data_IF_621103109518
#
_entry.id   IF_621103109518
#
_cell.length_a   1.000
_cell.length_b   1.000
_cell.length_c   1.000
_cell.angle_alpha   90.00
_cell.angle_beta   90.00
_cell.angle_gamma   90.00
#
_symmetry.space_group_name_H-M   'P 1'
#
loop_
_entity.id
_entity.type
_entity.pdbx_description
1 polymer ?
#
# COMPACT_ATOMS: atom_id res chain seq x y z
N UNK A 1 37.28 3.51 -79.90
CA UNK A 1 36.49 3.40 -79.53
C UNK A 1 36.91 2.55 -78.37
N UNK A 2 36.96 3.41 -76.86
CA UNK A 2 37.14 2.39 -75.79
C UNK A 2 35.89 2.56 -75.26
N UNK A 3 35.58 1.18 -74.74
CA UNK A 3 34.15 1.32 -73.97
C UNK A 3 34.81 1.46 -72.58
N UNK A 4 34.35 2.60 -71.85
CA UNK A 4 34.17 2.00 -70.50
C UNK A 4 33.22 1.41 -69.56
N UNK A 5 33.81 0.72 -68.62
CA UNK A 5 33.04 -0.46 -67.74
C UNK A 5 32.93 0.26 -66.76
N UNK A 6 31.76 0.73 -66.50
CA UNK A 6 30.94 1.10 -65.07
C UNK A 6 31.46 -0.26 -64.01
N UNK A 7 32.26 -0.11 -62.99
CA UNK A 7 32.10 -0.94 -62.02
C UNK A 7 30.61 -0.63 -61.12
N UNK A 8 30.16 -1.85 -61.42
CA UNK A 8 29.27 -1.50 -60.23
C UNK A 8 29.32 -1.49 -59.12
N UNK A 9 29.56 -0.39 -58.13
CA UNK A 9 29.65 -0.97 -56.86
C UNK A 9 28.51 -1.70 -55.76
N UNK A 10 29.36 -2.74 -55.76
CA UNK A 10 28.87 -3.90 -54.42
C UNK A 10 28.22 -3.17 -53.91
N UNK A 11 26.50 -3.41 -53.04
CA UNK A 11 26.01 -3.17 -52.41
C UNK A 11 25.88 -4.13 -50.86
N UNK A 12 26.60 -3.58 -49.65
CA UNK A 12 27.23 -4.40 -48.53
C UNK A 12 25.58 -4.98 -48.80
N UNK A 13 25.84 -6.63 -48.15
CA UNK A 13 24.80 -7.33 -47.49
C UNK A 13 24.40 -7.11 -46.46
N UNK A 14 23.29 -7.56 -45.52
CA UNK A 14 22.55 -6.43 -44.82
C UNK A 14 22.98 -7.00 -43.18
N UNK A 15 23.98 -7.95 -42.91
CA UNK A 15 24.80 -8.04 -41.85
C UNK A 15 25.82 -6.83 -41.59
N UNK A 16 26.27 -6.91 -42.54
CA UNK A 16 27.53 -6.00 -42.66
C UNK A 16 26.93 -4.65 -42.40
N UNK A 17 25.89 -4.47 -43.17
CA UNK A 17 24.98 -3.10 -42.25
C UNK A 17 24.94 -2.85 -40.82
N UNK A 18 24.34 -4.25 -40.43
CA UNK A 18 24.12 -4.32 -38.85
C UNK A 18 25.37 -4.14 -37.96
N UNK A 19 27.01 -4.52 -38.60
CA UNK A 19 28.08 -4.46 -37.83
C UNK A 19 28.55 -2.22 -37.70
N UNK A 20 28.50 -1.91 -38.96
CA UNK A 20 28.70 -1.21 -39.57
C UNK A 20 27.76 -0.10 -37.98
N UNK A 21 26.63 -0.14 -37.98
CA UNK A 21 25.75 0.48 -36.97
C UNK A 21 25.88 0.25 -35.76
N UNK A 22 26.57 -0.66 -35.40
CA UNK A 22 26.46 -1.03 -33.54
C UNK A 22 27.94 -0.53 -33.85
N UNK A 23 28.71 -0.67 -35.02
CA UNK A 23 30.03 0.86 -34.42
C UNK A 23 30.16 1.70 -34.37
N UNK A 24 29.25 2.32 -35.33
CA UNK A 24 28.72 3.78 -35.10
C UNK A 24 28.09 4.25 -34.29
N UNK A 25 27.16 3.38 -33.13
CA UNK A 25 26.65 3.59 -31.96
C UNK A 25 27.41 3.62 -30.99
N UNK A 26 28.73 2.84 -31.07
CA UNK A 26 29.51 2.56 -30.08
C UNK A 26 30.89 3.86 -29.60
N UNK A 27 31.25 4.48 -30.92
CA UNK A 27 32.08 5.61 -30.82
C UNK A 27 31.38 6.50 -31.24
N UNK A 28 29.64 7.01 -31.34
CA UNK A 28 28.98 8.31 -31.20
C UNK A 28 29.80 9.26 -30.52
N UNK A 29 30.00 10.36 -30.91
CA UNK A 29 30.71 11.54 -29.56
C UNK A 29 28.60 12.31 -29.14
N UNK A 30 27.71 11.85 -29.67
CA UNK A 30 26.19 12.36 -29.25
C UNK A 30 25.81 10.70 -28.11
N UNK A 31 26.87 9.98 -27.17
CA UNK A 31 26.42 9.47 -25.80
C UNK A 31 25.84 10.30 -25.18
N UNK A 32 24.55 10.12 -25.13
CA UNK A 32 24.10 11.14 -24.24
C UNK A 32 24.56 11.07 -22.69
N UNK A 33 25.47 11.80 -22.11
CA UNK A 33 25.98 12.28 -20.69
C UNK A 33 24.92 11.51 -20.11
N UNK A 34 25.17 10.41 -19.14
CA UNK A 34 24.34 9.77 -17.97
C UNK A 34 23.48 10.99 -17.49
N UNK A 35 21.96 10.99 -17.64
CA UNK A 35 21.29 11.92 -17.05
C UNK A 35 21.19 12.27 -15.58
N UNK A 36 22.11 13.28 -15.06
CA UNK A 36 22.82 13.29 -13.85
C UNK A 36 21.18 13.17 -13.18
N UNK A 37 20.97 12.26 -12.22
CA UNK A 37 19.52 12.28 -11.37
C UNK A 37 18.48 13.49 -10.64
N UNK A 38 18.55 14.25 -11.10
CA UNK A 38 18.05 15.94 -10.39
C UNK A 38 17.59 15.68 -9.30
N UNK A 39 18.13 16.56 -8.42
CA UNK A 39 17.80 16.70 -7.04
C UNK A 39 16.72 17.35 -6.62
N UNK A 40 16.74 19.05 -7.43
CA UNK A 40 15.91 20.08 -7.20
C UNK A 40 14.66 19.75 -8.47
N UNK A 41 14.01 20.25 -7.89
CA UNK A 41 12.64 20.54 -9.00
C UNK A 41 11.91 22.20 -8.98
N UNK A 42 11.21 22.64 -9.75
CA UNK A 42 10.93 23.80 -9.70
C UNK A 42 9.53 23.72 -8.79
N UNK A 43 9.10 24.86 -8.38
CA UNK A 43 7.81 24.81 -8.19
C UNK A 43 6.51 24.62 -9.17
N UNK A 44 6.26 25.23 -10.43
CA UNK A 44 5.28 24.80 -11.11
C UNK A 44 5.65 23.29 -11.44
N UNK A 45 6.68 22.74 -11.66
CA UNK A 45 6.64 21.44 -11.80
C UNK A 45 6.20 20.66 -10.64
N UNK A 46 6.65 20.76 -9.01
CA UNK A 46 5.34 19.87 -8.15
C UNK A 46 4.17 20.53 -8.71
N UNK A 47 3.61 21.59 -8.97
CA UNK A 47 1.90 21.99 -9.23
C UNK A 47 1.72 21.00 -9.99
N UNK A 48 2.41 20.83 -11.28
CA UNK A 48 1.71 19.66 -12.20
C UNK A 48 1.70 18.06 -11.83
N UNK A 49 3.01 18.08 -10.89
CA UNK A 49 2.64 16.48 -10.07
C UNK A 49 1.38 16.39 -9.56
N UNK A 50 1.44 17.60 -8.41
CA UNK A 50 -0.26 17.42 -7.37
C UNK A 50 -1.31 17.68 -8.01
N UNK A 51 -1.47 18.38 -9.59
CA UNK A 51 -2.15 19.16 -10.56
C UNK A 51 -3.00 20.65 -9.39
N UNK A 52 -1.98 20.77 -9.10
CA UNK A 52 -2.49 21.96 -8.67
C UNK A 52 -2.54 23.53 -8.80
N UNK A 53 -3.40 24.84 -8.71
CA UNK A 53 -3.22 25.50 -9.16
C UNK A 53 -1.92 26.55 -8.66
N UNK A 54 -1.78 27.76 -9.31
CA UNK A 54 -0.65 28.73 -9.14
C UNK A 54 -0.64 28.89 -7.46
N UNK A 55 -2.15 29.55 -6.61
CA UNK A 55 -2.03 29.97 -5.02
C UNK A 55 -1.52 28.96 -4.74
N UNK A 56 -2.32 27.81 -4.54
CA UNK A 56 -1.99 26.24 -3.62
C UNK A 56 -0.77 25.94 -3.88
N UNK A 57 0.05 25.83 -4.88
CA UNK A 57 1.30 25.11 -4.95
C UNK A 57 2.34 26.02 -4.22
N UNK A 58 2.94 27.28 -4.59
CA UNK A 58 2.79 28.68 -3.25
C UNK A 58 2.56 28.78 -2.07
N UNK A 59 1.27 28.25 -1.85
CA UNK A 59 0.80 28.53 -0.28
C UNK A 59 1.60 26.94 0.63
N UNK A 60 1.80 26.05 -0.87
CA UNK A 60 2.01 24.86 0.14
C UNK A 60 4.24 24.71 0.26
N UNK A 61 4.10 25.46 -0.34
CA UNK A 61 5.63 25.88 0.09
C UNK A 61 5.99 26.83 0.92
N UNK A 62 5.36 27.69 1.16
CA UNK A 62 5.45 28.44 2.78
C UNK A 62 4.71 27.82 3.70
N UNK A 63 4.17 26.65 4.20
CA UNK A 63 3.76 25.49 4.66
C UNK A 63 5.33 25.57 5.39
N UNK A 64 6.74 25.26 4.46
CA UNK A 64 7.93 24.32 4.78
C UNK A 64 7.32 23.27 4.93
N UNK A 65 6.90 22.16 4.60
CA UNK A 65 6.67 21.35 4.88
C UNK A 65 7.47 20.01 3.99
N UNK A 66 8.33 20.52 3.15
CA UNK A 66 9.21 19.81 2.68
C UNK A 66 10.20 20.92 2.22
N UNK A 67 11.70 20.65 1.76
CA UNK A 67 13.39 21.40 1.96
C UNK A 67 12.28 21.97 0.86
N UNK A 68 12.91 23.46 0.87
CA UNK A 68 12.80 24.47 -0.22
C UNK A 68 14.12 25.53 -0.59
N UNK A 69 14.80 26.12 -1.15
CA UNK A 69 15.87 27.07 -0.98
C UNK A 69 15.60 27.77 -2.77
N UNK A 70 16.05 28.96 -2.75
CA UNK A 70 15.74 30.17 -3.18
C UNK A 70 17.05 29.75 -4.21
N UNK A 71 17.44 29.39 -5.64
CA UNK A 71 18.21 29.20 -6.23
C UNK A 71 18.68 30.53 -7.81
N UNK A 72 19.33 30.64 -7.87
CA UNK A 72 19.38 31.79 -9.09
C UNK A 72 18.13 32.67 -9.19
N UNK A 73 16.98 33.61 -8.01
CA UNK A 73 16.68 33.77 -7.50
C UNK A 73 15.10 33.29 -7.92
N UNK A 74 15.07 32.02 -8.38
CA UNK A 74 14.13 31.22 -8.20
C UNK A 74 13.92 29.90 -7.06
N UNK A 75 12.68 29.76 -6.46
CA UNK A 75 12.16 28.87 -5.05
C UNK A 75 12.25 27.18 -5.90
N UNK A 76 13.45 26.66 -5.61
CA UNK A 76 13.25 24.91 -5.81
C UNK A 76 12.99 24.46 -4.70
N UNK A 77 12.23 23.13 -4.81
CA UNK A 77 12.37 21.90 -3.90
C UNK A 77 13.23 21.08 -3.78
N UNK A 78 13.68 19.80 -3.22
CA UNK A 78 14.29 18.92 -2.81
C UNK A 78 13.51 18.00 -3.37
N UNK A 79 13.71 17.08 -4.22
CA UNK A 79 12.62 16.40 -4.58
C UNK A 79 12.85 15.04 -3.62
N UNK A 80 14.04 14.34 -3.00
CA UNK A 80 13.77 13.54 -1.83
C UNK A 80 13.26 13.85 -0.48
N UNK A 81 13.29 15.54 0.02
CA UNK A 81 12.39 15.97 1.13
C UNK A 81 10.66 15.91 0.64
N UNK A 82 10.49 16.00 -1.08
CA UNK A 82 9.11 16.52 -1.30
C UNK A 82 8.55 14.82 -1.36
N UNK A 83 9.38 13.40 -1.76
CA UNK A 83 8.89 12.34 -1.62
C UNK A 83 8.75 11.33 -0.24
N UNK A 84 9.55 12.21 0.47
CA UNK A 84 9.39 12.01 2.09
C UNK A 84 8.31 12.54 2.39
N UNK A 85 7.81 13.72 2.07
CA UNK A 85 6.19 14.78 2.85
C UNK A 85 5.13 13.76 2.18
N UNK A 86 5.42 13.37 1.00
CA UNK A 86 4.28 12.45 0.22
C UNK A 86 4.12 11.44 0.49
N UNK A 87 5.31 10.45 0.99
CA UNK A 87 4.89 9.49 1.70
C UNK A 87 4.34 9.20 3.33
N UNK A 88 4.12 10.21 3.51
CA UNK A 88 4.07 10.84 5.00
C UNK A 88 2.70 11.66 4.79
N UNK A 89 2.15 11.94 4.02
CA UNK A 89 0.73 12.80 4.09
C UNK A 89 -0.52 12.36 3.29
N UNK A 90 -2.11 12.27 3.29
CA UNK A 90 -2.74 11.85 2.81
C UNK A 90 -3.87 12.75 1.93
N UNK A 91 -3.24 14.12 1.99
CA UNK A 91 -4.73 15.25 1.43
C UNK A 91 -3.90 15.01 0.14
N UNK A 92 -3.07 15.52 -0.52
CA UNK A 92 -2.35 15.33 -2.01
C UNK A 92 -2.34 14.27 -2.72
N UNK A 93 -2.76 13.94 -4.29
CA UNK A 93 -2.26 13.01 -4.72
C UNK A 93 -1.54 13.49 -6.07
N UNK A 94 -0.62 12.60 -6.46
CA UNK A 94 0.14 12.64 -7.95
C UNK A 94 -0.69 12.01 -8.71
N UNK A 95 -1.08 13.24 -10.12
CA UNK A 95 -2.07 13.14 -11.55
C UNK A 95 -1.59 11.96 -11.56
N UNK A 96 0.06 12.06 -11.70
CA UNK A 96 0.24 10.11 -11.75
C UNK A 96 -0.93 8.76 -11.64
N UNK A 97 -1.08 9.00 -10.56
CA UNK A 97 -1.68 7.80 -9.83
C UNK A 97 -1.35 7.24 -8.55
N UNK A 98 -0.15 7.76 -8.33
CA UNK A 98 0.03 7.10 -7.02
C UNK A 98 -0.07 7.23 -6.05
N UNK A 99 -0.12 6.30 -4.98
CA UNK A 99 -1.05 6.83 -3.54
C UNK A 99 -0.49 7.50 -2.61
N UNK A 100 -0.85 8.44 -2.06
CA UNK A 100 0.37 9.36 -1.15
C UNK A 100 0.43 8.24 0.72
N UNK A 101 1.19 8.77 1.23
CA UNK A 101 0.97 8.15 2.83
C UNK A 101 1.64 6.15 2.46
N UNK A 102 2.04 5.90 2.45
CA UNK A 102 2.90 4.38 2.14
C UNK A 102 3.92 4.56 2.94
N UNK A 103 4.53 5.44 3.59
CA UNK A 103 5.01 5.39 5.08
C UNK A 103 4.19 5.69 6.10
N UNK A 104 3.07 5.99 6.21
CA UNK A 104 1.96 6.37 6.93
C UNK A 104 1.36 4.85 7.19
N UNK A 105 1.16 4.28 6.18
CA UNK A 105 0.33 2.68 5.95
C UNK A 105 1.13 2.01 6.49
N UNK A 106 2.63 2.07 6.36
CA UNK A 106 3.36 1.05 7.46
C UNK A 106 3.49 1.05 8.50
N UNK A 107 3.05 2.37 9.19
CA UNK A 107 3.64 2.07 10.51
C UNK A 107 2.27 2.93 11.69
N UNK A 108 1.32 3.12 10.79
CA UNK A 108 -0.11 3.12 11.39
C UNK A 108 -1.36 2.81 10.85
N UNK A 109 -2.67 2.56 11.42
CA UNK A 109 -3.85 2.35 10.63
C UNK A 109 -4.50 3.69 10.72
N UNK A 110 -5.57 3.78 9.61
CA UNK A 110 -6.30 4.72 9.73
C UNK A 110 -7.84 3.87 10.70
N UNK A 111 -8.50 4.79 11.48
CA UNK A 111 -9.46 4.74 12.21
C UNK A 111 -10.27 3.14 11.11
N UNK A 112 -10.98 3.70 9.97
CA UNK A 112 -11.69 2.83 9.19
C UNK A 112 -10.49 1.15 9.20
N UNK A 113 -9.74 1.26 8.68
CA UNK A 113 -8.84 0.46 8.70
C UNK A 113 -8.66 -0.34 10.11
N UNK A 114 -8.69 0.05 11.01
CA UNK A 114 -8.82 -0.56 12.81
C UNK A 114 -10.32 -1.12 12.61
N UNK A 115 -11.63 -0.22 12.28
CA UNK A 115 -12.76 -0.43 12.19
C UNK A 115 -12.92 -2.15 11.53
N UNK A 116 -12.00 -2.19 10.49
CA UNK A 116 -12.81 -3.31 9.18
C UNK A 116 -11.65 -4.77 9.79
N UNK A 117 -10.74 -4.55 10.58
CA UNK A 117 -10.07 -5.15 11.23
C UNK A 117 -10.89 -5.89 12.20
N UNK A 118 -11.39 -5.10 12.96
CA UNK A 118 -12.10 -5.36 14.32
C UNK A 118 -13.59 -6.02 13.82
N UNK A 119 -14.17 -6.21 13.12
CA UNK A 119 -15.50 -5.72 12.31
C UNK A 119 -16.91 -5.03 13.06
N UNK A 120 -15.68 -4.29 13.50
CA UNK A 120 -16.95 -3.01 14.30
C UNK A 120 -17.04 -2.00 13.07
N UNK A 121 -18.29 -0.74 14.18
CA UNK A 121 -18.40 0.33 13.11
C UNK A 121 -16.88 1.36 13.48
N UNK A 122 -17.29 2.66 12.79
CA UNK A 122 -16.13 3.31 13.02
C UNK A 122 -16.01 4.50 14.35
N UNK A 123 -17.78 4.70 14.32
CA UNK A 123 -18.03 5.11 15.76
C UNK A 123 -17.20 4.63 16.78
N UNK A 124 -17.22 3.34 17.22
CA UNK A 124 -17.03 2.27 18.22
C UNK A 124 -15.35 2.77 18.16
N UNK A 125 -14.61 2.76 17.26
CA UNK A 125 -13.44 2.81 17.11
C UNK A 125 -13.26 4.21 17.88
N UNK A 126 -13.69 5.08 17.08
CA UNK A 126 -13.92 6.87 17.73
C UNK A 126 -13.90 6.51 19.32
N UNK A 127 -14.75 5.95 19.78
CA UNK A 127 -15.13 6.18 21.80
C UNK A 127 -14.27 5.43 22.33
N UNK A 128 -13.44 4.58 21.35
CA UNK A 128 -11.90 3.59 21.95
C UNK A 128 -11.30 4.78 22.00
N UNK A 129 -10.84 5.36 21.57
CA UNK A 129 -10.10 6.90 20.92
C UNK A 129 -10.29 7.72 22.13
N UNK A 130 -11.71 8.09 22.14
CA UNK A 130 -12.11 8.93 23.19
C UNK A 130 -11.94 8.97 25.03
N UNK A 131 -11.87 7.46 25.02
CA UNK A 131 -11.68 6.71 26.62
C UNK A 131 -10.36 6.33 26.48
N UNK A 132 -9.37 6.65 25.40
CA UNK A 132 -7.91 7.12 26.19
C UNK A 132 -7.40 5.45 26.21
N UNK A 133 -8.11 4.71 25.10
CA UNK A 133 -7.98 3.52 25.34
C UNK A 133 -6.75 2.63 24.47
N UNK A 134 -6.50 3.19 22.90
CA UNK A 134 -5.38 3.41 22.44
C UNK A 134 -5.11 4.91 21.96
N UNK A 135 -3.71 5.01 22.01
CA UNK A 135 -3.33 6.44 21.21
C UNK A 135 -3.23 7.06 20.16
N UNK A 136 -3.36 7.64 19.74
CA UNK A 136 -3.82 8.07 18.13
C UNK A 136 -2.83 9.31 17.81
N UNK A 137 -2.39 9.26 16.71
CA UNK A 137 -1.34 10.94 15.78
C UNK A 137 -2.34 11.61 14.95
N UNK A 138 -2.68 12.82 15.07
CA UNK A 138 -3.57 13.81 14.13
C UNK A 138 -2.40 13.52 12.54
N UNK A 139 -2.33 13.20 11.76
CA UNK A 139 -1.84 13.83 10.52
C UNK A 139 -2.69 14.20 9.46
N UNK A 140 -2.70 15.54 8.39
CA UNK A 140 -3.78 16.53 8.40
C UNK A 140 -4.82 16.23 7.98
N UNK A 141 -5.05 16.36 9.45
CA UNK A 141 -6.81 16.59 10.38
C UNK A 141 -7.09 15.32 10.24
N UNK A 142 -6.53 14.08 9.94
CA UNK A 142 -7.36 12.77 10.10
C UNK A 142 -6.14 11.87 11.29
N UNK A 143 -7.32 11.38 12.16
CA UNK A 143 -6.75 10.30 13.10
C UNK A 143 -6.28 9.17 12.90
N UNK A 144 -4.99 9.03 13.17
CA UNK A 144 -4.13 7.81 12.61
C UNK A 144 -3.13 6.79 13.87
N UNK A 145 -3.82 5.61 14.13
CA UNK A 145 -3.42 4.83 15.09
C UNK A 145 -1.94 4.22 14.74
N UNK A 146 -1.02 4.22 15.15
CA UNK A 146 0.10 3.50 15.75
C UNK A 146 -0.17 2.25 15.68
N UNK A 147 0.29 1.41 14.60
CA UNK A 147 -0.11 -0.02 14.76
C UNK A 147 0.71 -0.89 16.35
N UNK A 148 1.70 -0.05 17.18
CA UNK A 148 2.04 -0.58 18.55
C UNK A 148 0.96 -0.53 19.22
N UNK A 149 0.58 0.89 19.17
CA UNK A 149 -0.29 1.34 20.19
C UNK A 149 -1.71 0.22 20.19
N UNK A 150 -2.07 0.08 18.38
CA UNK A 150 -3.27 -0.93 18.71
C UNK A 150 -2.75 -2.25 19.25
N UNK A 151 -1.83 -2.79 19.11
CA UNK A 151 -1.71 -4.28 19.35
C UNK A 151 -1.32 -4.35 20.50
N UNK A 152 -0.71 -3.43 21.50
CA UNK A 152 -0.48 -3.09 22.77
C UNK A 152 -2.21 -3.42 23.68
N UNK A 153 -2.78 -2.24 23.15
CA UNK A 153 -4.49 -2.11 23.48
C UNK A 153 -4.95 -3.34 23.00
N UNK A 154 -5.28 -4.35 21.96
CA UNK A 154 -5.91 -5.21 21.51
C UNK A 154 -4.97 -6.59 22.32
N UNK A 155 -3.92 -6.77 22.69
CA UNK A 155 -3.00 -7.64 23.59
C UNK A 155 -4.24 -7.64 25.47
N UNK A 156 -4.33 -5.98 25.73
CA UNK A 156 -4.83 -6.10 27.30
C UNK A 156 -6.55 -6.04 27.32
N UNK A 157 -7.12 -6.47 26.39
CA UNK A 157 -8.38 -6.94 26.33
C UNK A 157 -8.74 -8.17 25.47
N UNK A 158 -10.02 -8.48 26.08
CA UNK A 158 -10.33 -10.27 25.47
C UNK A 158 -11.86 -9.54 25.12
N UNK A 159 -12.15 -8.71 24.53
CA UNK A 159 -13.62 -8.57 24.41
C UNK A 159 -13.70 -8.66 23.03
N UNK A 160 -12.93 -7.56 21.88
CA UNK A 160 -12.89 -7.33 20.74
C UNK A 160 -11.82 -8.37 20.16
N UNK A 161 -12.07 -9.34 19.00
CA UNK A 161 -11.16 -10.55 18.15
C UNK A 161 -11.12 -9.26 16.84
N UNK A 162 -9.56 -9.66 15.97
CA UNK A 162 -10.12 -9.33 14.84
C UNK A 162 -10.41 -10.74 13.47
N UNK A 163 -10.68 -9.75 12.66
CA UNK A 163 -11.70 -11.01 11.78
C UNK A 163 -11.08 -12.65 11.19
N UNK A 164 -9.69 -12.46 11.53
CA UNK A 164 -8.72 -13.05 11.36
C UNK A 164 -8.44 -14.22 12.13
N UNK A 165 -8.18 -13.55 13.48
CA UNK A 165 -8.02 -14.40 15.14
C UNK A 165 -9.69 -15.19 15.21
N UNK A 166 -10.75 -14.55 14.52
CA UNK A 166 -11.80 -15.24 14.84
C UNK A 166 -12.11 -16.44 13.85
N UNK A 167 -11.45 -16.59 12.93
CA UNK A 167 -11.69 -17.33 11.69
C UNK A 167 -10.53 -18.65 12.08
N UNK A 168 -9.49 -18.47 12.33
CA UNK A 168 -8.63 -19.42 12.80
C UNK A 168 -9.10 -19.69 14.18
N UNK A 169 -10.06 -19.69 15.12
CA UNK A 169 -9.97 -19.92 16.46
C UNK A 169 -11.36 -20.68 15.89
N UNK A 170 -11.88 -20.35 15.08
CA UNK A 170 -13.58 -21.14 14.84
C UNK A 170 -12.68 -22.70 13.63
N UNK A 171 -11.15 -22.80 12.97
CA UNK A 171 -10.42 -23.15 12.25
C UNK A 171 -10.00 -24.69 13.28
N UNK A 172 -9.36 -24.10 14.32
CA UNK A 172 -8.60 -24.82 15.45
C UNK A 172 -10.11 -25.40 16.33
N UNK A 173 -11.25 -24.67 16.76
CA UNK A 173 -12.08 -25.60 17.20
C UNK A 173 -12.40 -26.85 16.33
N UNK A 174 -12.98 -26.47 15.20
CA UNK A 174 -13.42 -27.52 14.05
C UNK A 174 -12.61 -28.98 14.54
N UNK A 175 -11.28 -28.52 14.26
CA UNK A 175 -10.07 -29.51 14.51
C UNK A 175 -10.20 -30.44 15.88
N UNK A 176 -10.19 -29.73 17.05
CA UNK A 176 -10.12 -30.19 17.98
C UNK A 176 -11.52 -31.24 18.12
N UNK A 177 -12.59 -30.59 17.64
CA UNK A 177 -13.55 -31.17 17.70
C UNK A 177 -13.97 -32.37 17.05
N UNK A 178 -13.17 -32.67 16.00
CA UNK A 178 -12.82 -33.84 15.16
C UNK A 178 -11.98 -34.72 15.68
N UNK A 179 -10.94 -34.74 16.35
CA UNK A 179 -10.05 -35.12 17.08
C UNK A 179 -10.76 -35.95 18.27
N UNK A 180 -11.22 -34.72 19.08
CA UNK A 180 -12.31 -35.56 20.24
C UNK A 180 -13.35 -36.70 19.85
N UNK A 181 -13.66 -36.77 18.73
CA UNK A 181 -14.85 -37.73 18.39
C UNK A 181 -14.36 -39.29 18.10
N UNK A 182 -12.68 -39.80 18.16
CA UNK A 182 -12.79 -40.81 17.45
C UNK A 182 -12.83 -41.50 18.64
N UNK A 183 -13.19 -41.72 19.32
CA UNK A 183 -13.57 -42.28 20.95
C UNK A 183 -15.44 -41.95 21.33
N UNK A 184 -15.45 -43.03 21.99
CA UNK A 184 -17.11 -43.78 22.20
C UNK A 184 -17.97 -43.28 23.44
N UNK A 185 -17.69 -41.87 23.49
CA UNK A 185 -18.18 -40.83 24.16
C UNK A 185 -19.32 -40.00 23.45
N UNK A 186 -18.85 -39.62 21.96
CA UNK A 186 -19.25 -38.73 21.17
C UNK A 186 -21.09 -38.23 21.59
N UNK A 187 -22.09 -39.35 21.71
CA UNK A 187 -22.97 -38.95 21.50
C UNK A 187 -23.60 -38.73 22.76
N UNK A 188 -22.84 -38.74 23.95
CA UNK A 188 -23.76 -38.22 24.78
C UNK A 188 -23.18 -36.60 25.21
N UNK A 189 -22.15 -36.18 24.48
CA UNK A 189 -21.96 -34.50 24.59
C UNK A 189 -22.37 -33.88 23.49
N UNK A 190 -22.84 -34.44 22.27
CA UNK A 190 -23.86 -33.59 21.41
C UNK A 190 -25.06 -32.92 21.52
N UNK A 191 -25.78 -33.57 22.74
CA UNK A 191 -26.87 -33.06 23.21
C UNK A 191 -26.74 -31.83 24.32
N UNK A 192 -26.12 -31.39 24.74
CA UNK A 192 -25.77 -30.22 25.36
C UNK A 192 -25.10 -29.41 25.38
N UNK A 193 -24.41 -29.21 24.03
CA UNK A 193 -23.47 -27.85 23.53
C UNK A 193 -24.56 -26.78 23.16
N UNK A 194 -23.73 -25.40 23.41
CA UNK A 194 -24.32 -24.03 22.86
C UNK A 194 -24.26 -23.89 21.15
N UNK A 195 -24.82 -23.69 20.23
CA UNK A 195 -24.99 -23.21 19.07
C UNK A 195 -23.88 -21.93 19.01
N UNK A 196 -22.86 -22.13 18.72
CA UNK A 196 -21.91 -21.16 18.20
C UNK A 196 -22.21 -20.06 17.02
N UNK A 197 -22.02 -19.08 17.41
CA UNK A 197 -22.29 -17.96 16.31
C UNK A 197 -20.96 -17.63 15.84
N UNK A 198 -20.37 -18.02 14.60
CA UNK A 198 -19.36 -17.56 13.96
C UNK A 198 -19.52 -16.95 12.65
N UNK A 199 -19.52 -15.45 12.76
CA UNK A 199 -19.38 -14.61 11.59
C UNK A 199 -20.75 -14.51 10.89
N UNK A 200 -21.75 -14.35 11.67
CA UNK A 200 -23.56 -14.72 11.53
C UNK A 200 -23.81 -16.04 10.68
N UNK A 201 -23.20 -17.13 10.98
CA UNK A 201 -23.93 -18.37 10.06
C UNK A 201 -23.53 -18.89 12.16
N UNK A 202 -25.22 -20.13 11.46
CA UNK A 202 -25.46 -21.25 12.71
C UNK A 202 -24.96 -22.31 12.34
N UNK A 203 -22.98 -22.51 12.86
CA UNK A 203 -23.00 -23.71 12.87
C UNK A 203 -23.34 -25.05 13.64
N UNK A 204 -24.18 -26.32 12.59
CA UNK A 204 -23.99 -27.20 13.44
C UNK A 204 -23.84 -28.43 13.45
N UNK A 205 -23.25 -29.47 13.98
CA UNK A 205 -23.01 -30.28 13.59
C UNK A 205 -24.18 -31.55 13.30
N UNK A 206 -23.81 -32.00 12.32
CA UNK A 206 -25.23 -33.42 11.92
C UNK A 206 -24.26 -34.61 12.05
N UNK A 207 -25.00 -36.10 12.44
CA UNK A 207 -24.60 -36.94 12.73
C UNK A 207 -23.62 -38.09 11.74
N UNK A 208 -23.45 -37.36 10.23
CA UNK A 208 -22.93 -37.49 9.48
C UNK A 208 -21.38 -36.38 9.78
N UNK A 209 -21.04 -36.23 10.67
CA UNK A 209 -19.89 -35.25 10.57
C UNK A 209 -19.44 -34.15 9.49
N UNK A 210 -20.45 -33.64 9.14
CA UNK A 210 -20.77 -32.86 7.96
C UNK A 210 -21.15 -31.39 8.54
N UNK A 211 -20.42 -30.23 8.76
CA UNK A 211 -20.87 -29.31 8.85
C UNK A 211 -21.79 -28.35 8.54
N UNK A 212 -23.15 -28.25 8.68
CA UNK A 212 -23.87 -27.48 8.26
C UNK A 212 -23.60 -26.09 8.38
N UNK A 213 -23.64 -24.98 7.92
CA UNK A 213 -23.61 -23.75 8.27
C UNK A 213 -24.61 -22.49 7.43
N UNK A 214 -25.88 -22.74 8.46
CA UNK A 214 -27.12 -22.07 8.08
C UNK A 214 -26.78 -20.49 8.48
N UNK A 215 -27.12 -19.50 6.76
CA UNK A 215 -27.07 -18.28 7.42
C UNK A 215 -28.63 -17.76 7.74
N UNK A 216 -28.50 -17.07 8.99
CA UNK A 216 -29.89 -16.16 9.20
C UNK A 216 -30.34 -14.66 8.72
#
# INVERSE_FOLDING_TARGET
MATAIMKQKEVPEMDDVAEIISKISEDSPYKRRPTQKRTWMTVPEMGKLLGLKKTDRYWLVHKNVFESKEIAGKIRINIASFEKWYANQIKYHKVTGEEPGKELKSWSYSVKEVADLLGVDEYLVYDLLKKNQMEAVIVDYWKRIPKESFQNWYKSQSRYRTKEASSVACWVYVQICETENSGRNAARIARSRPVYHCHGYLVRKTDGGIIEAMIE
#
